data_IF_134090835081
#
_entry.id   IF_134090835081
#
_cell.length_a   1.000
_cell.length_b   1.000
_cell.length_c   1.000
_cell.angle_alpha   90.00
_cell.angle_beta   90.00
_cell.angle_gamma   90.00
#
_symmetry.space_group_name_H-M   'P 1'
#
loop_
_entity.id
_entity.type
_entity.pdbx_description
1 polymer ?
#
# COMPACT_ATOMS: atom_id res chain seq x y z
N UNK A 1 -10.38 -24.31 -4.84
CA UNK A 1 -9.40 -23.87 -4.57
C UNK A 1 -8.91 -22.63 -5.73
N UNK A 2 -9.36 -21.81 -6.01
CA UNK A 2 -9.10 -21.53 -7.52
C UNK A 2 -8.12 -20.36 -7.33
N UNK A 3 -7.14 -20.51 -8.08
CA UNK A 3 -6.08 -19.58 -8.47
C UNK A 3 -6.38 -18.70 -9.48
N UNK A 4 -6.28 -17.78 -9.65
CA UNK A 4 -6.56 -16.64 -10.79
C UNK A 4 -5.20 -16.22 -11.48
N UNK A 5 -5.23 -16.04 -12.76
CA UNK A 5 -4.29 -15.45 -13.52
C UNK A 5 -4.46 -13.80 -13.75
N UNK A 6 -3.36 -13.09 -13.65
CA UNK A 6 -3.17 -11.97 -14.35
C UNK A 6 -1.78 -11.37 -14.56
N UNK A 7 -1.98 -10.14 -15.77
CA UNK A 7 -0.80 -9.62 -16.16
C UNK A 7 -0.72 -8.39 -15.30
N UNK A 8 -0.10 -7.85 -14.53
CA UNK A 8 0.55 -6.65 -13.68
C UNK A 8 0.99 -5.64 -14.66
N UNK A 9 1.08 -4.55 -14.48
CA UNK A 9 2.08 -3.53 -14.83
C UNK A 9 3.34 -2.91 -14.15
N UNK A 10 4.54 -3.70 -14.88
CA UNK A 10 5.75 -3.17 -13.72
C UNK A 10 6.26 -1.90 -14.20
N UNK A 11 7.33 -1.38 -13.10
CA UNK A 11 8.15 -0.55 -13.49
C UNK A 11 9.19 -1.04 -14.75
N UNK A 12 9.51 -0.45 -15.88
CA UNK A 12 9.93 -0.52 -16.88
C UNK A 12 11.70 0.24 -16.70
N UNK A 13 12.76 -0.42 -16.25
CA UNK A 13 14.08 0.67 -16.36
C UNK A 13 14.55 1.11 -17.58
N UNK A 14 14.86 2.81 -16.88
CA UNK A 14 14.84 3.95 -17.77
C UNK A 14 16.13 4.23 -17.68
N UNK A 15 17.10 4.39 -18.62
CA UNK A 15 18.49 4.60 -18.09
C UNK A 15 18.31 6.53 -17.72
N UNK A 16 17.68 6.99 -18.18
CA UNK A 16 17.29 8.29 -17.60
C UNK A 16 17.49 8.23 -16.00
N UNK A 17 16.95 7.13 -15.36
CA UNK A 17 17.21 6.87 -13.84
C UNK A 17 18.55 7.01 -13.33
N UNK A 18 19.22 7.32 -14.08
CA UNK A 18 21.03 7.34 -13.83
C UNK A 18 21.17 8.44 -13.49
N UNK A 19 20.54 9.82 -13.93
CA UNK A 19 20.82 11.35 -13.84
C UNK A 19 19.74 11.76 -13.33
N UNK A 20 18.11 11.56 -12.86
CA UNK A 20 17.27 11.97 -12.68
C UNK A 20 16.34 10.90 -11.94
N UNK A 21 16.07 11.58 -10.69
CA UNK A 21 15.28 10.77 -9.59
C UNK A 21 13.78 10.40 -10.23
N UNK A 22 13.46 9.21 -10.45
CA UNK A 22 12.16 8.70 -10.62
C UNK A 22 10.96 9.38 -9.83
N UNK A 23 10.05 10.18 -10.60
CA UNK A 23 8.85 10.77 -10.39
C UNK A 23 7.66 10.71 -10.63
N UNK A 24 6.40 11.01 -10.61
CA UNK A 24 5.53 11.16 -10.62
C UNK A 24 4.60 12.78 -9.58
N UNK A 25 4.12 13.68 -10.53
CA UNK A 25 3.65 14.45 -10.15
C UNK A 25 1.87 14.79 -9.87
N UNK A 26 1.44 14.97 -9.29
CA UNK A 26 -0.04 14.95 -8.71
C UNK A 26 -1.15 16.16 -8.71
N UNK A 27 -0.23 17.15 -8.95
CA UNK A 27 -0.72 18.24 -9.01
C UNK A 27 0.07 19.36 -10.57
N UNK A 28 -0.26 20.36 -10.71
CA UNK A 28 -0.29 21.16 -11.76
C UNK A 28 0.96 21.46 -12.01
N UNK A 29 1.54 21.48 -13.02
CA UNK A 29 2.89 21.86 -13.15
C UNK A 29 3.19 23.26 -13.40
N UNK A 30 3.96 24.30 -13.05
CA UNK A 30 3.87 25.94 -13.23
C UNK A 30 3.96 26.51 -14.72
N UNK A 31 2.73 26.49 -15.25
CA UNK A 31 3.11 27.09 -16.65
C UNK A 31 4.54 27.37 -17.33
N UNK A 32 5.28 28.29 -16.33
CA UNK A 32 6.47 28.59 -16.08
C UNK A 32 8.10 27.54 -16.14
N UNK A 33 7.59 26.67 -15.63
CA UNK A 33 8.84 25.19 -15.76
C UNK A 33 9.03 24.97 -17.08
N UNK A 34 10.40 24.70 -17.00
CA UNK A 34 11.23 24.52 -18.05
C UNK A 34 10.48 23.11 -18.33
N UNK A 35 10.55 22.10 -17.54
CA UNK A 35 9.66 20.75 -17.82
C UNK A 35 8.43 20.83 -17.45
N UNK A 36 7.75 20.21 -18.84
CA UNK A 36 6.48 19.82 -18.27
C UNK A 36 5.81 18.52 -17.98
N UNK A 37 6.76 17.35 -17.85
CA UNK A 37 6.95 16.30 -17.39
C UNK A 37 5.94 16.14 -16.40
N UNK A 38 4.69 15.33 -15.77
CA UNK A 38 4.56 15.26 -15.15
C UNK A 38 4.66 13.80 -14.13
N UNK A 39 5.49 12.93 -15.10
CA UNK A 39 6.81 11.84 -15.12
C UNK A 39 7.78 11.26 -15.66
N UNK A 40 8.38 10.72 -15.28
CA UNK A 40 9.60 9.93 -16.16
C UNK A 40 9.68 8.50 -15.95
N UNK A 41 8.26 7.80 -15.04
CA UNK A 41 8.04 6.78 -15.00
C UNK A 41 7.50 5.92 -16.18
N UNK A 42 7.87 4.88 -16.89
CA UNK A 42 7.41 4.04 -17.52
C UNK A 42 6.55 2.71 -17.21
N UNK A 43 5.81 2.22 -17.38
CA UNK A 43 4.61 0.89 -17.27
C UNK A 43 4.64 -0.07 -18.22
N UNK A 44 4.86 -1.43 -18.18
CA UNK A 44 4.72 -2.28 -19.17
C UNK A 44 3.97 -3.52 -18.77
N UNK A 45 2.99 -4.14 -19.46
CA UNK A 45 2.81 -5.28 -18.69
C UNK A 45 3.81 -6.35 -18.66
N UNK A 46 3.88 -7.06 -17.94
CA UNK A 46 4.65 -8.54 -17.71
C UNK A 46 4.47 -9.48 -18.62
N UNK A 47 5.79 -10.12 -19.04
CA UNK A 47 5.60 -10.86 -20.46
C UNK A 47 5.16 -11.81 -20.43
N UNK A 48 4.79 -12.25 -19.51
CA UNK A 48 3.96 -13.54 -18.92
C UNK A 48 2.44 -13.25 -17.61
N UNK A 49 1.25 -13.96 -18.30
CA UNK A 49 0.11 -14.10 -16.97
C UNK A 49 1.11 -14.24 -15.36
N UNK A 50 0.81 -13.96 -14.63
CA UNK A 50 1.22 -14.69 -13.02
C UNK A 50 0.26 -15.22 -12.19
N UNK A 51 0.57 -15.96 -11.50
CA UNK A 51 -0.47 -17.04 -10.70
C UNK A 51 -0.90 -16.15 -9.53
N UNK A 52 -2.07 -15.85 -9.00
CA UNK A 52 -2.02 -15.36 -7.87
C UNK A 52 -3.06 -16.32 -7.19
N UNK A 53 -1.96 -16.88 -6.11
CA UNK A 53 -2.39 -18.06 -5.21
C UNK A 53 -3.80 -17.29 -4.51
N UNK A 54 -5.18 -17.92 -4.15
CA UNK A 54 -6.15 -18.06 -2.94
C UNK A 54 -5.44 -18.95 -1.73
N UNK A 55 -5.60 -17.56 -1.16
CA UNK A 55 -5.21 -17.97 0.55
C UNK A 55 -6.24 -18.89 1.15
N UNK A 56 -7.32 -18.60 0.63
CA UNK A 56 -8.86 -19.25 1.67
C UNK A 56 -8.77 -20.62 2.19
N UNK A 57 -8.77 -20.74 3.32
CA UNK A 57 -8.62 -21.88 3.86
C UNK A 57 -7.13 -22.36 4.47
N UNK A 58 -6.19 -21.58 4.09
CA UNK A 58 -4.83 -21.36 4.43
C UNK A 58 -4.25 -20.12 4.66
N UNK A 59 -5.15 -19.12 5.54
CA UNK A 59 -4.92 -18.03 6.49
C UNK A 59 -3.50 -17.94 7.24
N UNK A 60 -3.89 -19.26 7.67
CA UNK A 60 -2.88 -19.32 9.13
C UNK A 60 -1.21 -20.02 8.87
N UNK A 61 -1.14 -20.25 7.61
CA UNK A 61 0.33 -20.43 7.08
C UNK A 61 0.62 -18.80 6.90
N UNK A 62 0.49 -17.81 6.99
CA UNK A 62 0.75 -16.36 6.44
C UNK A 62 0.85 -15.56 7.36
N UNK A 63 1.96 -14.77 7.89
CA UNK A 63 2.04 -14.18 8.83
C UNK A 63 3.24 -13.18 8.44
N UNK A 64 2.75 -11.86 9.63
CA UNK A 64 3.39 -10.46 9.18
C UNK A 64 5.08 -11.18 8.84
N UNK A 65 5.26 -11.76 9.95
CA UNK A 65 7.58 -11.84 10.29
C UNK A 65 7.40 -12.56 9.05
N UNK A 66 6.81 -14.36 8.94
CA UNK A 66 7.07 -15.16 7.37
C UNK A 66 7.28 -14.16 5.86
N UNK A 67 5.93 -13.75 5.95
CA UNK A 67 5.39 -13.58 4.73
C UNK A 67 5.27 -11.97 4.15
N UNK A 68 5.16 -11.03 5.36
CA UNK A 68 4.39 -9.38 5.54
C UNK A 68 3.27 -9.89 5.26
N UNK A 69 2.71 -10.49 5.51
CA UNK A 69 0.80 -10.22 5.48
C UNK A 69 0.35 -11.33 6.07
N UNK A 70 -0.40 -10.71 6.60
CA UNK A 70 -1.63 -12.00 7.09
C UNK A 70 -3.27 -11.81 7.09
N UNK A 71 -4.00 -12.92 7.73
CA UNK A 71 -5.13 -12.09 7.14
C UNK A 71 -5.95 -12.86 8.65
N UNK A 72 -7.08 -12.22 9.15
CA UNK A 72 -7.35 -12.06 10.52
C UNK A 72 -9.48 -11.91 10.41
N UNK A 73 -9.82 -12.64 11.32
CA UNK A 73 -11.49 -12.72 10.74
C UNK A 73 -11.41 -11.25 12.28
N UNK A 74 -12.08 -10.18 11.97
CA UNK A 74 -12.29 -9.02 13.16
C UNK A 74 -13.68 -8.38 12.13
N UNK A 75 -14.90 -8.29 12.96
CA UNK A 75 -15.86 -7.62 13.14
C UNK A 75 -16.01 -6.18 13.37
N UNK A 76 -15.84 -5.39 11.87
CA UNK A 76 -16.01 -4.02 12.64
C UNK A 76 -17.21 -3.18 13.36
N UNK A 77 -17.36 -2.41 14.32
CA UNK A 77 -18.51 -1.85 15.05
C UNK A 77 -18.78 -0.63 13.77
N UNK A 78 -18.07 -0.30 12.44
CA UNK A 78 -18.82 0.50 12.08
C UNK A 78 -19.10 0.21 10.54
N UNK A 79 -20.89 0.76 10.75
CA UNK A 79 -21.51 0.25 9.08
C UNK A 79 -20.80 0.93 8.23
N UNK A 80 -21.05 -0.44 7.24
CA UNK A 80 -21.03 0.19 5.62
C UNK A 80 -21.34 1.81 5.48
N UNK A 81 -22.55 2.09 5.69
CA UNK A 81 -22.72 3.58 5.43
C UNK A 81 -21.78 4.59 6.26
N UNK A 82 -22.08 4.60 7.51
CA UNK A 82 -20.85 4.84 8.26
C UNK A 82 -19.02 5.48 7.53
N UNK A 83 -18.86 4.21 7.28
CA UNK A 83 -17.74 4.60 6.03
C UNK A 83 -17.94 4.93 4.88
N UNK A 84 -18.63 4.84 4.37
CA UNK A 84 -19.26 5.72 2.91
C UNK A 84 -18.96 7.02 3.18
N UNK A 85 -20.01 7.71 3.97
CA UNK A 85 -19.59 8.70 4.06
C UNK A 85 -19.08 9.62 5.65
N UNK A 86 -18.08 8.77 5.85
CA UNK A 86 -16.56 9.06 6.45
C UNK A 86 -16.94 9.07 8.00
N UNK A 87 -18.20 9.58 8.36
CA UNK A 87 -18.55 9.63 9.50
C UNK A 87 -18.07 8.79 11.29
N UNK A 88 -17.66 7.52 10.81
CA UNK A 88 -17.56 6.85 11.36
C UNK A 88 -15.93 6.33 11.55
N UNK A 89 -15.36 6.79 10.53
CA UNK A 89 -13.71 6.30 10.11
C UNK A 89 -12.96 6.58 11.45
N UNK A 90 -12.85 8.40 11.57
CA UNK A 90 -11.67 9.06 12.95
C UNK A 90 -12.29 8.37 13.95
N UNK A 91 -13.36 8.89 13.94
CA UNK A 91 -13.73 8.70 15.80
C UNK A 91 -13.92 6.69 16.52
N UNK A 92 -14.39 5.65 15.37
CA UNK A 92 -14.31 4.27 15.64
C UNK A 92 -13.65 3.59 15.42
N UNK A 93 -13.53 3.70 13.56
CA UNK A 93 -12.53 3.01 12.97
C UNK A 93 -10.87 2.63 13.17
N UNK A 94 -10.59 3.63 13.53
CA UNK A 94 -9.23 4.08 13.71
C UNK A 94 -8.85 3.46 14.70
N UNK A 95 -9.39 4.11 16.22
CA UNK A 95 -9.58 3.21 17.39
C UNK A 95 -9.39 1.69 17.41
N UNK A 96 -10.65 1.63 16.74
CA UNK A 96 -10.21 -0.23 16.41
C UNK A 96 -9.30 -0.87 16.05
N UNK A 97 -8.86 -0.24 14.64
CA UNK A 97 -7.49 -0.59 14.05
C UNK A 97 -6.15 -0.46 15.23
N UNK A 98 -6.30 0.69 15.33
CA UNK A 98 -5.15 0.63 17.00
C UNK A 98 -5.21 -0.85 17.46
N UNK A 99 -6.45 -1.27 18.12
CA UNK A 99 -6.51 -2.26 19.01
C UNK A 99 -6.23 -3.81 18.52
N UNK A 100 -6.97 -3.69 17.32
CA UNK A 100 -6.03 -4.51 16.35
C UNK A 100 -4.97 -5.00 16.30
N UNK A 101 -4.35 -4.04 16.02
CA UNK A 101 -2.72 -3.92 16.00
C UNK A 101 -1.85 -3.76 17.09
N UNK A 102 -2.32 -3.75 17.71
CA UNK A 102 -2.21 -4.15 19.40
C UNK A 102 -2.02 -5.66 19.51
N UNK A 103 -3.17 -6.28 19.38
CA UNK A 103 -3.55 -7.39 19.49
C UNK A 103 -2.57 -8.19 18.45
N UNK A 104 -2.22 -8.26 17.14
CA UNK A 104 -1.57 -8.61 16.69
C UNK A 104 0.02 -8.67 16.21
N UNK A 105 0.45 -7.87 16.66
CA UNK A 105 1.60 -7.13 17.07
C UNK A 105 2.40 -7.43 18.37
N UNK A 106 3.46 -8.08 18.42
CA UNK A 106 4.07 -7.77 19.71
C UNK A 106 4.79 -6.84 19.90
N UNK A 107 5.07 -6.52 20.85
CA UNK A 107 6.08 -5.41 21.64
C UNK A 107 5.95 -3.62 21.14
N UNK A 108 4.22 -3.69 21.03
CA UNK A 108 3.85 -2.06 20.55
C UNK A 108 3.88 -1.20 21.74
N UNK A 109 5.45 -0.19 21.25
CA UNK A 109 5.30 1.30 22.21
C UNK A 109 3.84 1.90 21.93
N UNK A 110 3.43 2.52 20.72
CA UNK A 110 3.31 3.45 20.28
C UNK A 110 2.57 3.37 18.90
N UNK A 111 1.35 3.71 18.50
CA UNK A 111 0.97 3.75 17.29
C UNK A 111 0.61 5.12 16.59
N UNK A 112 0.89 5.21 15.19
CA UNK A 112 0.77 6.47 14.64
C UNK A 112 -0.34 6.37 13.53
N UNK A 113 -1.44 6.20 13.63
CA UNK A 113 -2.49 6.28 12.41
C UNK A 113 -2.25 7.78 11.68
N UNK A 114 -2.22 7.85 10.51
CA UNK A 114 -1.94 8.95 9.89
C UNK A 114 -2.51 9.27 8.19
N UNK A 115 -3.40 8.31 8.04
CA UNK A 115 -3.48 8.18 6.68
C UNK A 115 -4.68 6.94 6.85
N UNK A 116 -5.77 7.21 6.26
CA UNK A 116 -6.81 6.20 5.50
C UNK A 116 -7.20 7.21 4.40
N UNK A 117 -8.11 5.96 3.34
CA UNK A 117 -8.64 6.30 2.46
C UNK A 117 -9.77 5.40 1.89
N UNK A 118 -10.89 6.08 1.20
CA UNK A 118 -11.59 5.00 0.78
C UNK A 118 -11.61 4.73 -0.62
N UNK A 119 -11.99 3.71 -0.70
CA UNK A 119 -12.17 3.53 -2.72
C UNK A 119 -13.17 2.21 -2.85
N UNK A 120 -13.38 2.65 -4.74
CA UNK A 120 -14.61 2.03 -5.10
C UNK A 120 -14.32 1.37 -6.43
N UNK A 121 -14.27 0.63 -7.07
CA UNK A 121 -14.16 -0.55 -8.52
C UNK A 121 -14.65 0.38 -9.08
N UNK A 122 -15.59 1.93 -9.46
CA UNK A 122 -16.12 1.98 -10.44
C UNK A 122 -15.89 2.94 -10.65
N UNK A 123 -14.88 3.90 -9.72
CA UNK A 123 -14.18 5.41 -9.99
C UNK A 123 -12.93 5.06 -10.84
N UNK A 124 -12.96 5.39 -11.94
CA UNK A 124 -12.28 5.73 -12.49
C UNK A 124 -11.93 7.26 -13.18
N UNK A 125 -10.83 7.70 -12.61
CA UNK A 125 -10.40 9.42 -12.72
C UNK A 125 -10.52 9.45 -14.70
N UNK A 126 -11.63 10.31 -15.10
CA UNK A 126 -11.17 10.54 -16.28
C UNK A 126 -10.26 11.76 -16.50
N UNK A 127 -9.12 11.24 -17.57
CA UNK A 127 -8.25 12.46 -17.88
C UNK A 127 -8.49 14.10 -17.61
N UNK A 128 -7.82 14.80 -17.25
CA UNK A 128 -7.89 16.05 -16.17
C UNK A 128 -9.26 16.05 -15.63
N UNK A 129 -9.29 15.37 -14.59
CA UNK A 129 -10.01 15.77 -13.59
C UNK A 129 -8.73 15.85 -12.34
N UNK A 130 -9.80 17.27 -11.83
CA UNK A 130 -8.80 17.97 -10.76
C UNK A 130 -9.08 16.96 -9.06
N UNK A 131 -8.00 16.48 -8.69
CA UNK A 131 -8.24 15.21 -7.81
C UNK A 131 -7.44 16.15 -6.35
N UNK A 132 -8.26 16.74 -5.01
CA UNK A 132 -7.13 16.80 -4.18
C UNK A 132 -7.04 15.91 -3.26
N UNK A 133 -5.42 15.20 -3.94
CA UNK A 133 -5.18 14.32 -3.02
C UNK A 133 -5.03 14.71 -1.32
N UNK A 134 -5.15 15.53 -1.12
CA UNK A 134 -5.43 15.84 0.59
C UNK A 134 -7.00 15.55 1.12
N UNK A 135 -7.32 15.94 0.31
CA UNK A 135 -9.02 15.12 0.50
C UNK A 135 -9.47 13.94 0.90
N UNK A 136 -9.76 13.43 2.14
CA UNK A 136 -9.68 12.13 2.44
C UNK A 136 -11.08 11.45 2.19
N UNK A 137 -11.84 12.12 1.80
CA UNK A 137 -13.39 11.71 1.16
C UNK A 137 -13.42 11.51 -0.25
N UNK A 138 -12.40 11.97 -1.21
CA UNK A 138 -12.49 11.66 -2.22
C UNK A 138 -11.90 9.97 -2.96
N UNK A 139 -12.09 9.68 -3.34
CA UNK A 139 -12.87 8.25 -3.47
C UNK A 139 -12.13 7.60 -5.02
N UNK A 140 -10.56 6.87 -4.66
CA UNK A 140 -9.94 6.53 -5.21
C UNK A 140 -10.53 5.12 -6.30
N UNK A 141 -9.93 4.75 -7.53
CA UNK A 141 -9.77 3.40 -8.16
C UNK A 141 -9.09 2.52 -7.47
N UNK A 142 -8.57 1.42 -8.08
CA UNK A 142 -8.06 0.82 -8.00
C UNK A 142 -6.54 0.91 -8.72
N UNK A 143 -5.71 0.87 -7.85
CA UNK A 143 -3.68 0.83 -8.37
C UNK A 143 -3.80 -0.39 -9.17
N UNK A 144 -3.35 -0.82 -10.37
CA UNK A 144 -2.71 -1.37 -10.78
C UNK A 144 -1.42 -1.96 -10.99
N UNK A 145 -0.70 -1.19 -10.81
CA UNK A 145 0.69 -1.20 -10.60
C UNK A 145 1.75 -1.77 -9.22
N UNK A 146 2.41 -2.70 -9.34
CA UNK A 146 2.89 -3.49 -8.09
C UNK A 146 3.72 -2.03 -7.22
N UNK A 147 3.53 -1.73 -5.92
CA UNK A 147 4.22 -1.18 -5.26
C UNK A 147 4.48 -0.95 -3.95
N UNK A 148 5.71 -0.74 -2.91
CA UNK A 148 5.78 -0.41 -1.49
C UNK A 148 5.04 0.90 -1.69
N UNK A 149 4.11 0.94 -0.33
CA UNK A 149 3.95 2.64 -0.41
C UNK A 149 4.92 3.46 0.31
N UNK A 150 5.66 2.91 0.69
CA UNK A 150 6.73 4.06 1.42
C UNK A 150 8.56 3.48 1.27
N UNK A 151 9.14 4.32 0.67
CA UNK A 151 10.27 3.47 0.89
C UNK A 151 11.15 3.28 2.59
N UNK A 152 12.06 3.01 2.50
CA UNK A 152 13.20 3.36 4.34
C UNK A 152 13.35 4.70 4.47
N UNK A 153 13.69 5.22 3.72
CA UNK A 153 13.95 6.90 3.99
C UNK A 153 12.87 7.34 4.29
N UNK A 154 11.78 6.78 3.45
CA UNK A 154 10.55 7.85 3.57
C UNK A 154 9.43 7.63 4.91
N UNK A 155 9.57 6.48 5.75
CA UNK A 155 9.51 5.87 6.74
C UNK A 155 10.37 6.77 7.75
N UNK A 156 11.65 7.22 8.33
CA UNK A 156 12.27 7.88 8.77
C UNK A 156 11.77 9.36 8.90
N UNK A 157 11.42 9.52 7.43
CA UNK A 157 10.97 11.14 7.44
C UNK A 157 9.58 11.26 8.04
N UNK A 158 8.79 10.25 8.08
CA UNK A 158 7.21 10.39 8.66
C UNK A 158 7.37 10.62 9.98
N UNK A 159 8.90 9.88 10.64
CA UNK A 159 9.06 9.45 12.45
C UNK A 159 9.71 10.92 12.55
N UNK A 160 10.36 11.57 12.16
CA UNK A 160 11.05 12.82 12.30
C UNK A 160 9.89 14.05 12.17
N UNK A 161 9.20 13.99 10.99
CA UNK A 161 8.11 14.85 10.93
C UNK A 161 6.83 14.96 11.84
N UNK A 162 6.32 13.93 12.37
CA UNK A 162 5.31 13.45 13.64
C UNK A 162 5.78 13.62 14.54
N UNK A 163 7.12 13.26 15.36
CA UNK A 163 7.82 13.01 16.23
C UNK A 163 9.41 14.17 16.39
N UNK A 164 9.24 15.61 16.44
CA UNK A 164 10.77 15.99 16.11
C UNK A 164 11.11 15.50 17.68
N UNK A 165 10.92 16.03 18.74
CA UNK A 165 11.26 15.84 19.88
C UNK A 165 11.71 14.33 20.28
N UNK A 166 10.93 13.63 19.66
CA UNK A 166 11.45 11.42 20.17
C UNK A 166 11.84 11.28 19.27
N UNK A 167 12.27 12.24 18.09
CA UNK A 167 12.66 10.87 16.57
C UNK A 167 13.64 9.80 16.99
N UNK A 168 14.67 10.53 17.29
CA UNK A 168 15.72 9.44 17.71
C UNK A 168 15.73 7.97 18.41
N UNK A 169 14.78 8.37 20.10
CA UNK A 169 14.88 7.37 21.03
C UNK A 169 13.33 6.88 19.63
N UNK A 170 12.59 6.75 19.23
CA UNK A 170 11.56 5.85 18.61
C UNK A 170 12.54 5.55 17.37
N UNK A 171 13.23 5.91 17.00
CA UNK A 171 14.42 5.07 15.50
C UNK A 171 15.50 4.05 16.02
N UNK A 172 15.61 4.70 17.27
CA UNK A 172 16.59 3.60 18.13
C UNK A 172 15.54 2.05 18.05
N UNK A 173 14.38 1.91 18.19
CA UNK A 173 13.52 1.15 18.56
C UNK A 173 13.24 0.02 16.94
N UNK A 174 12.05 -0.84 17.16
CA UNK A 174 11.76 -1.65 15.93
C UNK A 174 10.37 -0.45 15.48
N UNK A 175 10.60 0.02 13.73
CA UNK A 175 9.72 1.10 12.96
C UNK A 175 9.38 0.02 12.26
N UNK A 176 7.73 -0.39 12.25
CA UNK A 176 7.42 -0.83 11.23
C UNK A 176 5.82 -0.06 10.19
N UNK A 177 5.97 -0.05 9.63
CA UNK A 177 4.86 -0.04 8.37
C UNK A 177 4.08 -0.25 8.05
N UNK A 178 2.98 -0.43 8.96
CA UNK A 178 1.49 -1.45 8.69
C UNK A 178 0.90 -0.78 7.83
N UNK A 179 -0.19 -1.74 6.87
CA UNK A 179 -1.45 -1.24 6.58
C UNK A 179 -2.54 -2.26 7.11
N UNK A 180 -3.68 -1.42 6.69
CA UNK A 180 -5.03 -2.31 7.00
C UNK A 180 -5.91 -2.23 5.52
N UNK A 181 -6.31 -3.32 5.56
CA UNK A 181 -7.46 -3.24 4.51
C UNK A 181 -8.32 -4.16 4.40
N UNK A 182 -9.67 -3.34 4.50
CA UNK A 182 -11.45 -4.16 4.75
C UNK A 182 -12.07 -3.67 3.62
N UNK A 183 -12.71 -4.78 3.15
CA UNK A 183 -14.29 -4.67 2.66
C UNK A 183 -15.16 -4.10 3.10
N UNK A 184 -15.64 -3.14 2.74
CA UNK A 184 -16.65 -2.08 3.57
C UNK A 184 -18.33 -2.65 3.21
N UNK A 185 -18.69 -3.60 2.44
CA UNK A 185 -19.97 -3.83 2.27
C UNK A 185 -20.58 -5.35 1.74
N UNK A 186 -20.07 -5.88 0.43
CA UNK A 186 -20.57 -6.93 -0.01
C UNK A 186 -19.05 -7.70 -0.17
N UNK A 187 -19.07 -8.83 0.11
CA UNK A 187 -18.02 -9.99 -0.35
C UNK A 187 -17.09 -9.58 -1.60
N UNK A 188 -15.90 -8.98 -1.36
CA UNK A 188 -15.28 -9.06 -3.22
C UNK A 188 -15.63 -9.97 -3.98
N UNK A 189 -16.04 -9.57 -5.24
CA UNK A 189 -16.36 -9.78 -6.75
C UNK A 189 -15.23 -9.54 -7.73
N UNK A 190 -15.01 -8.28 -7.55
CA UNK A 190 -14.24 -7.90 -8.50
C UNK A 190 -12.94 -6.80 -7.92
N UNK A 191 -12.17 -6.91 -8.59
CA UNK A 191 -10.57 -6.32 -7.91
C UNK A 191 -10.34 -6.79 -6.66
N UNK A 192 -9.73 -8.31 -6.41
CA UNK A 192 -9.22 -8.81 -5.29
C UNK A 192 -8.05 -7.77 -4.97
N UNK A 193 -7.65 -7.58 -3.82
CA UNK A 193 -6.63 -7.04 -3.55
C UNK A 193 -5.31 -8.69 -3.38
N UNK A 194 -4.40 -8.16 -4.11
CA UNK A 194 -3.38 -8.93 -4.50
C UNK A 194 -2.18 -8.28 -3.05
N UNK A 195 -1.69 -9.38 -2.83
CA UNK A 195 0.00 -9.53 -1.97
C UNK A 195 1.11 -10.48 -2.47
N UNK A 196 2.08 -9.94 -2.35
CA UNK A 196 3.08 -10.90 -2.71
C UNK A 196 3.77 -11.56 -1.24
N UNK A 197 4.16 -12.35 -1.02
CA UNK A 197 5.28 -12.53 -0.12
C UNK A 197 6.70 -11.94 -0.08
N UNK A 198 6.98 -11.36 0.65
CA UNK A 198 7.90 -10.23 0.86
C UNK A 198 9.32 -11.44 1.37
N UNK A 199 9.46 -12.35 1.28
CA UNK A 199 10.66 -13.30 1.31
C UNK A 199 11.09 -13.44 -0.11
N UNK A 200 10.05 -13.56 -1.55
CA UNK A 200 10.47 -13.53 -3.04
C UNK A 200 10.74 -12.74 -3.27
N UNK A 201 10.43 -11.21 -3.29
CA UNK A 201 11.01 -10.22 -3.76
C UNK A 201 12.72 -9.59 -3.09
N UNK A 202 12.77 -9.31 -4.94
CA UNK A 202 14.64 -8.68 -4.21
C UNK A 202 14.44 -7.69 -4.35
N UNK A 203 15.26 -6.47 -3.54
CA UNK A 203 15.10 -5.36 -3.68
C UNK A 203 15.82 -4.26 -4.76
N UNK A 204 16.61 -5.51 -5.44
CA UNK A 204 17.24 -4.99 -6.66
C UNK A 204 16.01 -4.61 -7.81
N UNK A 205 14.90 -5.40 -7.74
CA UNK A 205 13.64 -5.47 -8.70
C UNK A 205 13.01 -3.59 -8.01
N UNK A 206 13.05 -3.32 -7.03
CA UNK A 206 12.56 -2.46 -6.32
C UNK A 206 12.89 -0.80 -6.85
N UNK A 207 12.40 0.29 -8.12
CA UNK A 207 13.14 1.65 -7.76
C UNK A 207 12.10 2.37 -7.18
N UNK A 208 12.97 3.57 -6.18
CA UNK A 208 11.86 4.42 -5.61
C UNK A 208 11.95 5.61 -6.75
N UNK A 209 10.79 5.96 -6.22
CA UNK A 209 10.14 7.14 -6.75
C UNK A 209 9.50 8.25 -5.96
N UNK A 210 9.43 9.99 -6.47
CA UNK A 210 8.95 10.30 -5.77
C UNK A 210 7.50 10.94 -6.20
N UNK A 211 6.10 11.02 -5.33
CA UNK A 211 4.90 11.23 -5.40
C UNK A 211 4.70 12.75 -5.03
N UNK A 212 5.10 13.87 -6.29
CA UNK A 212 4.79 14.76 -5.63
C UNK A 212 3.88 15.53 -5.33
N UNK A 213 2.82 15.85 -4.51
CA UNK A 213 1.82 16.43 -4.19
C UNK A 213 2.05 18.42 -3.83
N UNK A 214 0.96 18.84 -3.85
CA UNK A 214 1.34 20.20 -4.01
C UNK A 214 1.71 20.77 -2.18
N UNK A 215 1.75 19.76 -1.08
CA UNK A 215 2.58 20.04 0.26
C UNK A 215 3.10 19.43 0.67
N UNK A 216 3.34 18.50 0.03
CA UNK A 216 4.47 16.72 0.38
C UNK A 216 4.71 16.12 -0.79
N UNK A 217 5.85 15.68 -0.80
CA UNK A 217 6.46 15.00 -1.37
C UNK A 217 6.71 13.50 -0.65
N UNK A 218 5.80 12.66 -1.20
CA UNK A 218 5.73 11.21 -0.84
C UNK A 218 7.40 9.90 -1.37
N UNK A 219 7.53 8.77 -0.93
CA UNK A 219 8.58 8.17 -1.64
C UNK A 219 7.42 7.11 -1.77
N UNK A 220 7.56 6.35 -3.05
CA UNK A 220 7.13 4.97 -2.71
C UNK A 220 8.52 3.96 -3.43
N UNK A 221 8.09 2.71 -3.53
CA UNK A 221 8.76 1.84 -4.23
C UNK A 221 7.92 1.26 -5.49
N UNK A 222 8.18 1.42 -6.74
CA UNK A 222 7.83 0.61 -7.93
C UNK A 222 8.56 -0.79 -7.92
N UNK A 223 7.81 -1.92 -8.35
CA UNK A 223 8.43 -3.14 -8.73
C UNK A 223 8.36 -2.97 -10.47
N UNK A 224 9.76 -3.54 -10.27
CA UNK A 224 10.07 -3.94 -12.23
C UNK A 224 9.65 -5.46 -11.80
N UNK A 225 9.39 -6.02 -12.68
CA UNK A 225 8.88 -7.37 -13.65
C UNK A 225 10.31 -8.54 -12.77
N UNK A 226 9.74 -9.43 -11.91
CA UNK A 226 10.38 -10.23 -11.15
C UNK A 226 10.07 -11.73 -11.82
N UNK A 227 10.54 -12.88 -11.98
CA UNK A 227 10.00 -14.06 -12.16
C UNK A 227 9.69 -15.02 -11.32
N UNK A 228 10.48 -14.84 -9.96
CA UNK A 228 10.07 -15.39 -8.66
C UNK A 228 9.24 -15.15 -7.54
N UNK A 229 8.42 -13.95 -7.72
CA UNK A 229 7.36 -13.06 -6.72
C UNK A 229 6.15 -13.81 -6.73
N UNK A 230 5.89 -14.31 -5.36
CA UNK A 230 4.56 -15.47 -5.30
C UNK A 230 3.84 -14.46 -4.73
N UNK A 231 2.47 -14.60 -5.58
CA UNK A 231 1.14 -13.58 -5.42
C UNK A 231 0.25 -14.37 -4.86
N UNK A 232 -0.33 -13.64 -3.97
CA UNK A 232 -1.33 -14.20 -3.12
C UNK A 232 -2.65 -13.24 -2.64
N UNK A 233 -4.19 -13.58 -2.98
CA UNK A 233 -5.13 -13.23 -2.86
C UNK A 233 -6.15 -13.97 -1.75
N UNK A 234 -7.45 -13.30 -1.08
CA UNK A 234 -8.52 -14.05 -0.43
C UNK A 234 -9.82 -13.72 -1.64
N UNK A 235 -9.93 -15.27 -1.90
CA UNK A 235 -11.67 -15.54 -2.53
C UNK A 235 -12.52 -14.97 -1.81
N UNK A 236 -13.66 -14.29 -1.99
CA UNK A 236 -14.82 -14.12 -1.40
C UNK A 236 -14.27 -12.85 -0.14
N UNK A 237 -13.47 -12.15 -0.35
CA UNK A 237 -13.08 -11.55 1.20
C UNK A 237 -14.36 -10.79 1.43
N UNK A 238 -15.06 -11.04 2.64
CA UNK A 238 -15.59 -10.38 3.09
C UNK A 238 -15.46 -9.17 4.00
N UNK A 239 -16.27 -7.71 4.60
CA UNK A 239 -16.18 -6.81 5.73
C UNK A 239 -15.31 -7.62 7.02
N UNK A 240 -15.54 -9.08 7.50
CA UNK A 240 -15.00 -9.54 8.28
C UNK A 240 -13.42 -10.41 8.20
N UNK A 241 -12.95 -10.65 6.78
CA UNK A 241 -11.66 -10.87 6.67
C UNK A 241 -10.84 -9.37 6.32
N UNK A 242 -10.23 -9.11 7.56
CA UNK A 242 -8.87 -7.97 7.52
C UNK A 242 -7.44 -8.71 6.79
N UNK A 243 -7.42 -8.21 5.86
CA UNK A 243 -5.66 -8.41 5.82
C UNK A 243 -4.82 -7.23 5.88
N UNK A 244 -4.16 -7.91 7.10
CA UNK A 244 -2.99 -6.56 7.40
C UNK A 244 -1.52 -6.93 7.03
N UNK A 245 -0.86 -5.93 6.21
CA UNK A 245 0.10 -6.01 5.65
C UNK A 245 1.20 -5.09 6.05
N UNK A 246 2.40 -5.20 5.60
CA UNK A 246 3.87 -4.63 5.84
C UNK A 246 4.62 -4.02 4.73
N UNK A 247 4.75 -2.99 5.18
CA UNK A 247 5.36 -2.32 3.50
C UNK A 247 6.69 -2.26 4.26
N UNK A 248 7.60 -2.24 5.32
CA UNK A 248 8.60 -1.86 6.10
C UNK A 248 9.07 -2.36 7.30
N UNK A 249 9.88 -2.75 7.88
CA UNK A 249 10.50 -3.02 9.05
C UNK A 249 12.25 -3.09 9.15
N UNK A 250 12.15 -2.00 10.62
CA UNK A 250 13.55 -1.40 10.53
C UNK A 250 14.34 -3.36 11.11
N UNK A 251 13.62 -4.24 11.53
CA UNK A 251 14.38 -5.36 12.19
C UNK A 251 14.93 -5.65 10.55
N UNK A 252 15.83 -6.56 10.93
CA UNK A 252 16.38 -7.66 10.04
C UNK A 252 16.00 -8.83 10.09
N UNK A 253 16.23 -10.11 8.70
CA UNK A 253 15.43 -11.20 8.85
C UNK A 253 13.68 -11.41 9.49
N UNK A 254 13.17 -10.28 9.11
CA UNK A 254 11.76 -10.43 8.92
C UNK A 254 11.06 -10.36 7.52
N UNK A 255 9.76 -10.58 6.71
CA UNK A 255 9.34 -10.24 5.72
C UNK A 255 9.10 -8.84 5.67
N UNK A 256 9.13 -8.54 4.27
CA UNK A 256 8.68 -6.96 3.79
C UNK A 256 8.26 -7.26 2.59
N UNK A 257 6.39 -7.32 2.46
CA UNK A 257 5.70 -7.26 2.03
C UNK A 257 5.57 -6.12 0.58
N UNK A 258 5.40 -6.48 -0.90
CA UNK A 258 4.74 -5.21 -2.10
C UNK A 258 3.53 -5.76 -1.70
N UNK A 259 2.90 -4.56 -2.17
CA UNK A 259 1.10 -4.76 -2.17
C UNK A 259 0.92 -4.40 -3.72
N UNK A 260 -0.05 -5.13 -4.39
CA UNK A 260 -0.77 -4.69 -5.57
C UNK A 260 -2.18 -3.77 -4.68
N UNK A 261 -2.50 -2.64 -4.48
CA UNK A 261 -3.48 -2.37 -4.06
C UNK A 261 -5.02 -1.83 -4.99
N UNK A 262 -5.62 -3.32 -5.66
CA UNK A 262 -6.77 -2.96 -6.13
C UNK A 262 -7.65 -2.57 -5.01
#
# INVERSE_FOLDING_TARGET
MDSIWNTFHYLVWNPIYKIEKPFQIYSDVPAEAEDQRQTNLKFELAPTAEIIQDVRGRESLFTLDSNGFQYIKHHSNVSEYEFRDGTGVEDRYLPECELVLKQQLDGVDEILLFDWRIRRSETSFQHGQIVDFNDKHTVFGPVKTPHVDASPGYVIEVVERNFPDRADFLLSGRVRWINLWRPLGQPVECCPFAVSDGTTVRETGLVEANRVRRALVNSTLFAMYQEDVKWYYMSQQTPSDLLIFKNFDSQEGVAKCECLRS
#
